data_IF_575180195448
#
_entry.id   IF_575180195448
#
_cell.length_a   1.000
_cell.length_b   1.000
_cell.length_c   1.000
_cell.angle_alpha   90.00
_cell.angle_beta   90.00
_cell.angle_gamma   90.00
#
_symmetry.space_group_name_H-M   'P 1'
#
loop_
_entity.id
_entity.type
_entity.pdbx_description
1 polymer ?
#
# COMPACT_ATOMS: atom_id res chain seq x y z
N UNK A 1 13.45 -1.22 4.98
CA UNK A 1 12.65 -0.80 5.09
C UNK A 1 12.57 -0.14 3.49
N UNK A 2 11.39 -0.39 2.83
CA UNK A 2 11.45 0.26 1.06
C UNK A 2 11.04 1.74 1.37
N UNK A 3 11.44 2.43 0.76
CA UNK A 3 11.26 3.96 1.33
C UNK A 3 9.95 4.23 0.37
N UNK A 4 9.09 4.67 1.37
CA UNK A 4 7.71 5.27 0.47
C UNK A 4 8.08 6.65 -0.40
N UNK A 5 7.48 6.19 -1.95
CA UNK A 5 7.40 7.20 -2.94
C UNK A 5 6.23 8.05 -2.68
N UNK A 6 6.21 9.28 -2.34
CA UNK A 6 5.24 10.24 -2.77
C UNK A 6 4.89 10.70 -4.17
N UNK A 7 4.05 10.32 -4.94
CA UNK A 7 3.21 10.82 -5.92
C UNK A 7 1.94 12.06 -5.70
N UNK A 8 1.59 11.96 -4.63
CA UNK A 8 0.66 12.61 -4.20
C UNK A 8 0.78 13.77 -3.28
N UNK A 9 2.06 14.26 -3.39
CA UNK A 9 2.23 15.42 -2.68
C UNK A 9 1.82 15.53 -1.50
N UNK A 10 1.57 14.57 -0.28
CA UNK A 10 1.30 14.69 0.57
C UNK A 10 1.76 15.90 1.87
N UNK A 11 1.24 16.26 2.68
CA UNK A 11 1.78 16.91 4.04
C UNK A 11 2.67 16.11 4.67
N UNK A 12 3.71 16.88 4.85
CA UNK A 12 5.02 15.84 5.77
C UNK A 12 4.74 14.88 7.33
N UNK A 13 3.45 15.57 7.89
CA UNK A 13 2.79 14.78 8.92
C UNK A 13 2.04 13.37 8.49
N UNK A 14 1.19 13.31 7.44
CA UNK A 14 0.14 12.72 6.85
C UNK A 14 1.14 11.64 6.17
N UNK A 15 2.52 11.59 5.45
CA UNK A 15 3.44 10.72 5.19
C UNK A 15 4.02 10.27 6.16
N UNK A 16 4.57 10.76 7.15
CA UNK A 16 5.40 10.33 8.22
C UNK A 16 4.83 9.33 8.80
N UNK A 17 3.26 9.44 8.84
CA UNK A 17 1.99 8.92 9.57
C UNK A 17 1.81 7.27 8.83
N UNK A 18 2.14 7.57 7.48
CA UNK A 18 1.39 6.72 6.77
C UNK A 18 2.81 5.51 6.64
N UNK A 19 4.17 6.33 6.39
CA UNK A 19 5.33 5.70 6.71
C UNK A 19 5.53 4.61 7.48
N UNK A 20 4.98 5.50 8.80
CA UNK A 20 5.00 4.30 10.25
C UNK A 20 3.94 3.27 10.49
N UNK A 21 2.51 3.36 9.44
CA UNK A 21 1.82 2.34 9.36
C UNK A 21 1.78 1.67 8.60
N UNK A 22 2.69 1.35 7.36
CA UNK A 22 3.20 0.48 6.41
C UNK A 22 4.45 0.01 6.54
N UNK A 23 5.68 0.55 7.59
CA UNK A 23 6.43 0.13 8.12
C UNK A 23 6.32 -1.32 8.55
N UNK A 24 5.61 -2.15 8.91
CA UNK A 24 5.39 -3.84 9.03
C UNK A 24 5.17 -4.14 8.35
N UNK A 25 4.41 -3.50 6.77
CA UNK A 25 3.91 -4.30 5.46
C UNK A 25 5.35 -5.02 5.02
N UNK A 26 5.64 -6.43 5.02
CA UNK A 26 6.67 -7.05 4.40
C UNK A 26 6.40 -7.86 3.22
N UNK A 27 5.30 -8.15 3.54
CA UNK A 27 4.75 -9.24 2.39
C UNK A 27 3.12 -9.12 2.00
N UNK A 28 3.07 -10.02 0.84
CA UNK A 28 1.58 -9.52 0.48
C UNK A 28 0.55 -9.70 1.09
N UNK A 29 0.69 -10.90 1.76
CA UNK A 29 -0.24 -11.24 3.00
C UNK A 29 -0.58 -10.20 3.79
N UNK A 30 1.20 -9.61 4.19
CA UNK A 30 0.35 -8.24 5.47
C UNK A 30 -0.61 -7.35 4.81
N UNK A 31 0.02 -6.77 3.64
CA UNK A 31 -0.81 -5.68 2.65
C UNK A 31 -2.02 -6.27 2.59
N UNK A 32 -3.09 -7.71 2.47
CA UNK A 32 -4.25 -7.68 1.96
C UNK A 32 -4.39 -7.28 3.68
N UNK A 33 -4.07 -8.38 4.52
CA UNK A 33 -4.97 -8.58 6.13
C UNK A 33 -5.32 -6.73 6.48
N UNK A 34 -3.80 -6.00 5.86
CA UNK A 34 -3.86 -4.26 6.51
C UNK A 34 -5.13 -3.81 5.85
N UNK A 35 -5.61 -3.96 4.52
CA UNK A 35 -6.49 -3.68 3.88
C UNK A 35 -8.05 -4.02 4.34
N UNK A 36 -7.84 -5.28 4.37
CA UNK A 36 -9.22 -5.90 4.99
C UNK A 36 -9.72 -5.31 6.53
N UNK A 37 -8.48 -5.53 7.14
CA UNK A 37 -8.66 -4.92 8.69
C UNK A 37 -9.25 -3.27 8.77
N UNK A 38 -9.59 -2.55 7.53
CA UNK A 38 -9.88 -1.51 7.67
C UNK A 38 -11.42 -0.85 7.35
N UNK A 39 -11.66 -0.33 8.15
CA UNK A 39 -13.43 -0.06 7.80
C UNK A 39 -13.58 1.50 7.01
N UNK A 40 -14.07 1.48 5.84
CA UNK A 40 -14.85 0.24 5.67
C UNK A 40 -13.18 -0.58 4.60
N UNK A 41 -13.17 -1.97 4.76
CA UNK A 41 -12.23 -2.91 4.07
C UNK A 41 -12.04 -2.42 2.47
N UNK A 42 -10.54 -2.09 2.35
CA UNK A 42 -9.93 -2.03 1.35
C UNK A 42 -9.74 -3.14 0.72
N UNK A 43 -10.65 -3.44 -0.46
CA UNK A 43 -10.35 -4.42 -1.62
C UNK A 43 -9.57 -3.82 -2.52
N UNK A 44 -8.64 -4.86 -2.96
CA UNK A 44 -7.65 -5.09 -3.94
C UNK A 44 -8.27 -4.18 -5.22
N UNK A 45 -8.04 -3.16 -5.90
CA UNK A 45 -8.41 -3.04 -6.98
C UNK A 45 -7.54 -3.32 -8.05
N UNK A 46 -6.21 -3.99 -7.81
CA UNK A 46 -5.71 -4.52 -9.16
C UNK A 46 -4.40 -4.70 -8.60
N UNK A 47 -4.28 -6.32 -9.23
CA UNK A 47 -2.76 -7.13 -9.21
C UNK A 47 -2.08 -6.72 -10.12
N UNK A 48 -0.94 -6.04 -10.49
CA UNK A 48 0.11 -6.02 -11.67
C UNK A 48 1.36 -7.09 -11.59
N UNK A 49 1.03 -7.53 -12.57
CA UNK A 49 1.87 -8.95 -12.67
C UNK A 49 3.07 -8.61 -13.43
N UNK A 50 4.33 -7.74 -12.85
CA UNK A 50 5.72 -7.79 -13.32
C UNK A 50 6.37 -9.09 -13.88
N UNK A 51 6.41 -9.79 -13.39
CA UNK A 51 6.79 -11.27 -13.66
C UNK A 51 6.07 -12.41 -12.66
N UNK A 52 7.31 -13.96 -13.03
CA UNK A 52 6.40 -14.88 -12.40
C UNK A 52 6.74 -15.34 -10.79
N UNK A 53 7.29 -14.18 -10.29
CA UNK A 53 7.50 -14.02 -9.25
C UNK A 53 7.31 -12.61 -8.18
N UNK A 54 6.60 -11.46 -8.31
CA UNK A 54 6.68 -10.75 -8.36
C UNK A 54 5.34 -9.55 -8.87
N UNK A 55 4.67 -8.93 -8.23
CA UNK A 55 3.12 -8.53 -8.21
C UNK A 55 2.67 -7.10 -7.62
N UNK A 56 2.95 -6.09 -8.03
CA UNK A 56 1.97 -4.66 -7.74
C UNK A 56 0.79 -4.99 -7.51
N UNK A 57 0.93 -4.66 -6.04
CA UNK A 57 -0.84 -4.46 -5.33
C UNK A 57 -1.50 -3.06 -5.43
N UNK A 58 -2.19 -2.82 -5.58
CA UNK A 58 -2.98 -1.64 -5.83
C UNK A 58 -3.98 -1.83 -4.99
N UNK A 59 -3.77 -0.64 -3.60
CA UNK A 59 -5.47 -0.76 -2.77
C UNK A 59 -5.74 0.96 -2.86
N UNK A 60 -7.02 1.07 -3.16
CA UNK A 60 -7.19 2.31 -2.44
C UNK A 60 -7.42 2.91 -1.29
N UNK A 61 -6.99 3.93 -0.93
CA UNK A 61 -6.23 4.57 0.25
C UNK A 61 -7.91 6.15 0.00
N UNK A 62 -6.95 7.06 1.48
CA UNK A 62 -7.97 8.03 1.29
C UNK A 62 -7.99 9.45 0.36
N UNK A 63 -9.16 9.86 0.17
CA UNK A 63 -9.35 10.89 -0.69
C UNK A 63 -9.21 10.42 -2.09
N UNK A 64 -9.37 9.52 -2.68
CA UNK A 64 -9.04 8.70 -3.77
C UNK A 64 -7.94 8.40 -4.32
N UNK A 65 -6.72 8.48 -3.59
CA UNK A 65 -5.72 8.20 -3.54
C UNK A 65 -5.48 6.68 -3.66
N UNK A 66 -4.38 5.66 -3.99
CA UNK A 66 -4.40 4.84 -4.32
C UNK A 66 -2.39 4.48 -3.60
N UNK A 67 -2.60 3.22 -3.01
CA UNK A 67 -1.20 3.40 -2.27
C UNK A 67 -0.93 1.57 -3.69
N UNK A 68 0.30 1.56 -4.23
CA UNK A 68 1.04 0.40 -4.61
C UNK A 68 2.36 0.10 -3.99
N UNK A 69 1.86 -0.92 -4.08
CA UNK A 69 2.81 -2.27 -3.28
C UNK A 69 3.52 -2.72 -4.14
N UNK A 70 4.95 -3.00 -4.18
CA UNK A 70 5.74 -3.57 -4.72
C UNK A 70 6.16 -5.14 -3.73
N UNK A 71 5.57 -5.96 -3.97
CA UNK A 71 5.49 -7.14 -2.97
C UNK A 71 5.67 -8.82 -3.77
N UNK A 72 6.05 -9.99 -2.95
CA UNK A 72 6.62 -11.30 -3.48
C UNK A 72 5.45 -11.63 -2.75
#
# INVERSE_FOLDING_TARGET
MVPLTDRAALPLEQRAALERELAPLTLLQDVVRWGFASTPPRDVTEVVVQDEFTHDVVLPWKDGGYLVFDTT
#
